data_IF_734792949767
#
_entry.id   IF_734792949767
#
_cell.length_a   1.000
_cell.length_b   1.000
_cell.length_c   1.000
_cell.angle_alpha   90.00
_cell.angle_beta   90.00
_cell.angle_gamma   90.00
#
_symmetry.space_group_name_H-M   'P 1'
#
loop_
_entity.id
_entity.type
_entity.pdbx_description
1 polymer ?
#
# COMPACT_ATOMS: atom_id res chain seq x y z
N UNK A 1 -9.73 -29.39 1.02
CA UNK A 1 -9.04 -27.47 1.79
C UNK A 1 -7.89 -27.49 0.88
N UNK A 2 -8.07 -26.82 -0.04
CA UNK A 2 -7.13 -26.31 -0.84
C UNK A 2 -5.74 -26.07 -0.50
N UNK A 3 -4.63 -26.82 -0.58
CA UNK A 3 -3.30 -26.50 -0.50
C UNK A 3 -3.12 -24.88 -1.71
N UNK A 4 -2.91 -23.91 -0.51
CA UNK A 4 -2.27 -22.40 -1.01
C UNK A 4 -0.76 -22.58 -1.10
N UNK A 5 -0.19 -22.78 -2.61
CA UNK A 5 0.79 -22.73 -2.82
C UNK A 5 1.20 -21.48 -2.29
N UNK A 6 2.32 -20.96 -1.48
CA UNK A 6 3.23 -19.93 -1.23
C UNK A 6 3.69 -20.15 -2.64
N UNK A 7 3.81 -19.01 -3.37
CA UNK A 7 4.59 -18.00 -4.61
C UNK A 7 5.81 -17.65 -3.89
N UNK A 8 7.03 -18.48 -3.29
CA UNK A 8 7.94 -18.00 -2.92
C UNK A 8 9.14 -16.78 -3.38
N UNK A 9 8.63 -17.00 -5.02
CA UNK A 9 9.38 -16.35 -6.44
C UNK A 9 8.56 -15.02 -6.66
N UNK A 10 7.40 -14.87 -5.91
CA UNK A 10 7.12 -13.47 -6.34
C UNK A 10 8.09 -12.33 -6.25
N UNK A 11 8.49 -11.11 -7.27
CA UNK A 11 9.20 -9.77 -7.52
C UNK A 11 8.13 -9.04 -6.14
N UNK A 12 8.63 -8.79 -5.53
CA UNK A 12 8.42 -7.34 -4.58
C UNK A 12 8.85 -6.29 -4.59
N UNK A 13 8.45 -5.12 -4.70
CA UNK A 13 9.31 -4.11 -4.20
C UNK A 13 8.75 -3.27 -2.72
N UNK A 14 9.57 -2.62 -1.86
CA UNK A 14 9.27 -2.58 -0.81
C UNK A 14 9.51 -0.62 -0.77
N UNK A 15 8.72 -0.12 -0.62
CA UNK A 15 8.74 1.35 -0.55
C UNK A 15 8.62 1.59 0.59
N UNK A 16 9.43 2.56 1.40
CA UNK A 16 9.44 3.14 2.28
C UNK A 16 10.55 4.24 2.76
N UNK A 17 10.28 4.72 3.83
CA UNK A 17 10.94 6.01 4.47
C UNK A 17 12.13 5.82 4.74
N UNK A 18 12.10 5.02 5.90
CA UNK A 18 13.32 4.30 6.62
C UNK A 18 14.12 3.34 5.79
N UNK A 19 15.95 4.15 5.67
CA UNK A 19 16.77 3.96 5.04
C UNK A 19 17.36 2.41 5.30
N UNK A 20 16.56 2.07 6.76
CA UNK A 20 17.29 0.97 7.64
C UNK A 20 17.03 -0.63 5.98
N UNK A 21 16.13 -0.44 5.82
CA UNK A 21 15.46 -1.01 4.52
C UNK A 21 16.29 -1.46 3.29
N UNK A 22 17.54 -0.45 3.16
CA UNK A 22 18.29 -0.18 1.90
C UNK A 22 19.10 -1.71 1.74
N UNK A 23 19.18 -2.52 2.96
CA UNK A 23 19.53 -3.96 3.01
C UNK A 23 18.85 -4.23 1.82
N UNK A 24 17.45 -4.84 1.86
CA UNK A 24 17.10 -5.31 0.43
C UNK A 24 17.25 -5.01 -1.03
N UNK A 25 18.29 -3.63 -1.12
CA UNK A 25 18.98 -3.99 -2.34
C UNK A 25 17.97 -3.22 -3.19
N UNK A 26 17.88 -4.02 -4.75
CA UNK A 26 16.87 -3.69 -5.90
C UNK A 26 15.37 -4.24 -5.00
N UNK A 27 15.18 -4.64 -4.40
CA UNK A 27 13.64 -4.92 -3.83
C UNK A 27 13.43 -4.07 -2.97
N UNK A 28 14.06 -2.91 -2.81
CA UNK A 28 13.77 -1.75 -1.87
C UNK A 28 13.78 -0.20 -2.64
N UNK A 29 12.85 0.79 -2.64
CA UNK A 29 13.05 1.89 -3.32
C UNK A 29 12.52 3.32 -2.27
N UNK A 30 13.72 4.24 -1.61
CA UNK A 30 13.26 5.36 -0.61
C UNK A 30 11.71 5.74 -1.57
N UNK A 31 11.10 6.20 -0.11
CA UNK A 31 9.67 6.43 -0.64
C UNK A 31 9.19 7.82 0.51
N UNK A 32 9.63 9.24 0.18
CA UNK A 32 8.58 10.10 0.85
C UNK A 32 6.95 10.24 0.31
N UNK A 33 6.11 9.79 1.30
CA UNK A 33 4.41 10.39 0.97
C UNK A 33 4.68 11.72 0.42
N UNK A 34 5.10 12.41 1.41
CA UNK A 34 5.39 13.96 0.88
C UNK A 34 5.86 14.32 -0.59
N UNK A 35 6.59 13.63 -1.31
CA UNK A 35 6.76 13.46 -2.72
C UNK A 35 6.15 11.97 -3.76
N UNK A 36 4.67 12.12 -3.49
CA UNK A 36 4.55 10.86 -3.92
C UNK A 36 4.94 10.08 -5.00
N UNK A 37 5.49 11.31 -6.18
CA UNK A 37 5.59 10.95 -7.55
C UNK A 37 7.04 10.61 -7.76
N UNK A 38 7.87 11.04 -6.49
CA UNK A 38 9.38 11.44 -6.35
C UNK A 38 9.70 9.56 -6.63
N UNK A 39 9.56 8.85 -7.70
CA UNK A 39 9.56 7.28 -7.49
C UNK A 39 10.61 7.04 -9.36
N UNK A 40 11.33 5.93 -9.36
CA UNK A 40 11.50 6.15 -10.72
C UNK A 40 10.36 5.51 -11.75
N UNK A 41 10.62 6.39 -12.84
CA UNK A 41 9.51 6.27 -14.04
C UNK A 41 9.25 4.76 -14.28
N UNK A 42 10.14 3.73 -14.72
CA UNK A 42 9.80 2.36 -14.56
C UNK A 42 8.54 1.52 -14.04
N UNK A 43 8.72 2.39 -12.83
CA UNK A 43 7.65 1.91 -11.21
C UNK A 43 5.93 2.28 -12.37
N UNK A 44 6.10 3.41 -13.30
CA UNK A 44 4.70 3.59 -13.71
C UNK A 44 4.12 2.45 -14.14
N UNK A 45 2.67 2.31 -13.65
CA UNK A 45 1.98 1.47 -14.25
C UNK A 45 2.56 -0.12 -13.92
N UNK A 46 3.56 -0.54 -12.89
CA UNK A 46 4.44 -1.71 -13.01
C UNK A 46 3.63 -2.92 -12.10
N UNK A 47 2.80 -2.08 -11.29
CA UNK A 47 2.20 -3.22 -10.11
C UNK A 47 1.13 -4.05 -10.75
N UNK A 48 0.85 -5.07 -10.70
CA UNK A 48 -0.43 -5.82 -10.29
C UNK A 48 -1.14 -5.78 -8.75
N UNK A 49 -0.26 -5.87 -7.52
CA UNK A 49 -0.97 -6.05 -6.38
C UNK A 49 0.13 -4.90 -5.77
N UNK A 50 -1.22 -4.73 -5.18
CA UNK A 50 -0.90 -2.87 -4.19
C UNK A 50 -0.98 -3.11 -2.98
N UNK A 51 0.17 -3.19 -1.90
CA UNK A 51 -0.40 -3.41 -0.35
C UNK A 51 -0.11 -2.23 0.36
N UNK A 52 -0.59 -1.25 0.80
CA UNK A 52 -0.70 -0.11 1.63
C UNK A 52 -0.85 0.05 2.89
N UNK A 53 -0.40 0.64 4.07
CA UNK A 53 -0.43 0.40 4.96
C UNK A 53 -0.12 1.83 5.43
N UNK A 54 -1.08 3.04 4.95
CA UNK A 54 -0.84 4.88 5.54
C UNK A 54 -0.45 4.99 7.00
N UNK A 55 0.62 5.70 7.29
CA UNK A 55 1.08 5.62 8.34
C UNK A 55 0.10 7.06 9.28
N UNK A 56 -0.71 7.68 8.79
CA UNK A 56 -1.71 8.39 9.35
C UNK A 56 -3.00 8.66 9.00
N UNK A 57 -4.38 9.01 9.72
CA UNK A 57 -5.41 8.78 9.82
C UNK A 57 -5.96 9.87 8.99
N UNK A 58 -5.09 10.96 8.09
CA UNK A 58 -5.28 12.20 8.07
C UNK A 58 -5.70 12.03 6.79
N UNK A 59 -6.66 12.68 6.06
CA UNK A 59 -7.21 13.02 4.64
C UNK A 59 -5.54 13.47 3.68
N UNK A 60 -5.19 14.10 4.04
CA UNK A 60 -3.87 14.67 3.25
C UNK A 60 -2.74 13.18 3.14
N UNK A 61 -2.43 12.18 3.96
CA UNK A 61 -2.03 11.29 3.92
C UNK A 61 -2.30 9.81 2.85
N UNK A 62 -4.30 10.32 2.88
CA UNK A 62 -4.60 9.25 2.06
C UNK A 62 -4.33 9.81 0.84
N UNK A 63 -4.80 11.05 0.39
CA UNK A 63 -4.38 11.95 -0.80
C UNK A 63 -3.47 11.43 -1.75
N UNK A 64 -2.15 11.86 -1.05
CA UNK A 64 -0.76 11.46 -1.38
C UNK A 64 -0.88 10.20 -1.62
N UNK A 65 -0.88 9.05 -0.59
CA UNK A 65 -0.79 7.36 -0.98
C UNK A 65 -1.91 7.24 -1.97
N UNK A 66 -2.81 7.97 -2.48
CA UNK A 66 -3.95 7.61 -3.48
C UNK A 66 -3.25 7.88 -5.05
N UNK A 67 -2.43 9.04 -4.99
CA UNK A 67 -1.25 9.57 -5.78
C UNK A 67 -0.16 8.50 -6.13
N UNK A 68 0.56 8.25 -5.18
CA UNK A 68 1.01 6.64 -5.13
C UNK A 68 0.74 6.08 -6.18
N UNK A 69 -0.22 4.92 -5.42
CA UNK A 69 -0.90 3.87 -6.06
C UNK A 69 -1.54 4.40 -7.34
N UNK A 70 -2.08 5.45 -7.74
CA UNK A 70 -2.62 5.52 -9.07
C UNK A 70 -1.45 5.69 -9.98
N UNK A 71 -0.39 6.33 -9.82
CA UNK A 71 1.04 6.38 -10.55
C UNK A 71 1.36 4.91 -10.68
N UNK A 72 1.19 3.84 -9.50
CA UNK A 72 1.81 2.05 -9.61
C UNK A 72 0.89 1.43 -10.17
N UNK A 73 -0.04 1.80 -10.08
CA UNK A 73 -1.28 0.33 -10.13
C UNK A 73 -1.31 0.22 -11.90
N UNK A 74 -0.78 -0.99 -12.42
CA UNK A 74 -1.13 -1.25 -13.87
C UNK A 74 -3.23 -1.06 -14.30
N UNK A 75 -3.82 0.05 -15.33
CA UNK A 75 -4.95 0.21 -15.63
C UNK A 75 -5.65 -1.37 -15.44
N UNK A 76 -6.67 -1.36 -14.74
CA UNK A 76 -7.36 -2.66 -15.17
C UNK A 76 -7.33 -3.39 -14.41
N UNK A 77 -6.12 -4.27 -14.25
CA UNK A 77 -5.73 -5.30 -13.81
C UNK A 77 -5.04 -5.19 -12.33
N UNK A 78 -4.78 -4.03 -11.53
CA UNK A 78 -4.50 -4.01 -10.02
C UNK A 78 -5.47 -4.47 -9.29
N UNK A 79 -4.85 -5.02 -7.75
CA UNK A 79 -5.63 -5.66 -6.58
C UNK A 79 -4.86 -4.81 -5.63
N UNK A 80 -5.90 -4.17 -5.51
CA UNK A 80 -5.49 -3.41 -3.61
C UNK A 80 -6.17 -3.30 -2.90
N UNK A 81 -4.95 -3.88 -1.92
CA UNK A 81 -5.32 -3.90 -0.51
C UNK A 81 -4.68 -2.93 0.34
N UNK A 82 -5.74 -2.02 1.04
CA UNK A 82 -5.02 -0.69 1.48
C UNK A 82 -5.78 -1.25 3.01
N UNK A 83 -4.70 -1.03 4.22
CA UNK A 83 -4.81 -0.98 5.95
C UNK A 83 -4.67 0.08 6.16
N UNK A 84 -5.42 0.69 6.99
CA UNK A 84 -6.00 1.92 7.65
C UNK A 84 -6.96 1.79 8.99
N UNK A 85 -7.27 2.31 9.28
CA UNK A 85 -8.50 2.57 10.29
C UNK A 85 -9.79 3.29 9.60
N UNK A 86 -11.02 2.59 10.55
CA UNK A 86 -12.01 2.73 9.77
C UNK A 86 -12.99 4.18 9.52
N UNK A 87 -12.02 4.71 10.08
CA UNK A 87 -12.24 6.65 9.75
C UNK A 87 -11.80 6.79 8.86
N UNK A 88 -10.94 6.30 8.32
CA UNK A 88 -10.82 6.01 6.50
C UNK A 88 -11.83 5.92 5.42
N UNK A 89 -12.55 5.06 6.23
CA UNK A 89 -14.17 3.96 5.14
C UNK A 89 -14.08 5.47 4.03
N UNK A 90 -15.20 6.03 3.81
CA UNK A 90 -15.47 7.20 3.35
C UNK A 90 -14.69 7.29 2.38
N UNK A 91 -13.69 8.28 2.96
CA UNK A 91 -12.54 8.89 1.91
C UNK A 91 -11.90 7.67 0.83
N UNK A 92 -11.72 6.55 1.50
CA UNK A 92 -11.06 5.61 0.74
C UNK A 92 -12.25 5.05 -0.52
N UNK A 93 -13.23 5.49 -0.03
CA UNK A 93 -14.30 5.05 -1.30
C UNK A 93 -14.37 5.82 -2.06
N UNK A 94 -14.51 6.84 -2.13
CA UNK A 94 -14.64 7.95 -2.45
C UNK A 94 -12.76 8.20 -3.55
N UNK A 95 -11.79 8.46 -2.78
CA UNK A 95 -10.86 8.30 -3.64
C UNK A 95 -9.91 7.38 -4.80
N UNK A 96 -10.36 5.99 -4.27
CA UNK A 96 -10.08 4.78 -4.51
C UNK A 96 -10.49 3.91 -5.01
N UNK A 97 -12.10 4.01 -4.92
CA UNK A 97 -13.31 3.45 -5.24
C UNK A 97 -13.30 2.22 -4.59
N UNK A 98 -12.64 2.21 -3.16
CA UNK A 98 -12.80 0.66 -2.18
C UNK A 98 -14.11 0.17 -1.46
N UNK A 99 -13.92 -0.78 -1.05
CA UNK A 99 -14.85 -1.53 0.31
C UNK A 99 -14.30 -2.16 0.66
N UNK A 100 -14.82 -2.02 2.05
CA UNK A 100 -14.22 -3.05 3.17
C UNK A 100 -14.32 -4.34 3.00
N UNK A 101 -13.05 -5.65 2.89
CA UNK A 101 -13.57 -6.50 2.80
C UNK A 101 -13.46 -7.66 4.28
N UNK A 102 -13.41 -8.60 4.45
CA UNK A 102 -13.69 -9.43 5.39
C UNK A 102 -12.60 -9.70 6.17
N UNK A 103 -11.13 -9.34 5.53
CA UNK A 103 -10.18 -9.75 6.60
C UNK A 103 -9.76 -8.66 7.54
N UNK A 104 -9.67 -8.59 9.08
CA UNK A 104 -9.50 -8.31 10.08
C UNK A 104 -8.02 -8.21 10.52
N UNK A 105 -6.57 -7.18 10.51
CA UNK A 105 -5.60 -7.47 10.44
C UNK A 105 -5.78 -7.48 12.30
N UNK A 106 -4.79 -7.96 12.52
CA UNK A 106 -4.75 -7.92 14.14
C UNK A 106 -2.96 -7.61 14.60
N UNK A 107 -2.93 -6.56 15.26
CA UNK A 107 -1.62 -5.65 16.00
C UNK A 107 -1.17 -6.69 17.22
N UNK A 108 0.03 -6.92 17.01
CA UNK A 108 0.78 -7.52 18.91
C UNK A 108 0.42 -6.59 19.60
N UNK A 109 0.30 -5.21 19.64
CA UNK A 109 0.24 -4.49 20.88
C UNK A 109 -0.89 -4.10 20.64
N UNK A 110 -1.72 -2.87 21.61
CA UNK A 110 -2.89 -2.27 21.97
C UNK A 110 -3.01 -0.99 20.94
N UNK A 111 -3.49 -1.37 19.96
CA UNK A 111 -3.88 0.25 19.25
C UNK A 111 -4.87 1.27 19.87
N UNK A 112 -4.73 2.26 19.47
CA UNK A 112 -6.18 3.71 20.34
C UNK A 112 -7.13 3.68 19.11
N UNK A 113 -7.10 3.17 18.22
CA UNK A 113 -7.93 2.89 16.86
C UNK A 113 -8.70 1.58 16.32
N UNK A 114 -9.76 1.67 15.56
CA UNK A 114 -10.39 0.46 15.35
C UNK A 114 -9.60 0.31 13.55
N UNK A 115 -9.24 -0.69 13.51
CA UNK A 115 -8.90 -1.33 11.75
C UNK A 115 -10.15 -2.70 11.08
#
# INVERSE_FOLDING_TARGET
MSNSKLHHDLPVQLLEYDNRFQQYGNAFTFYDYNQPLELPSTMKHSLRIIIADPRYLSKECLEKVSETIGFLKQPGESFLLLLTGAVQHEREGELLGLRPCGFRPQHSSNLGNKF
#
